data_IF_227140553190
#
_entry.id   IF_227140553190
#
_cell.length_a   1.000
_cell.length_b   1.000
_cell.length_c   1.000
_cell.angle_alpha   90.00
_cell.angle_beta   90.00
_cell.angle_gamma   90.00
#
_symmetry.space_group_name_H-M   'P 1'
#
loop_
_entity.id
_entity.type
_entity.pdbx_description
1 polymer ?
#
# COMPACT_ATOMS: atom_id res chain seq x y z
N UNK A 1 40.41 4.04 -35.48
CA UNK A 1 40.84 4.12 -34.19
C UNK A 1 39.95 4.80 -33.06
N UNK A 2 39.38 5.53 -33.73
CA UNK A 2 38.04 6.58 -32.77
C UNK A 2 37.14 5.15 -32.02
N UNK A 3 36.73 3.66 -33.19
CA UNK A 3 36.05 3.08 -32.49
C UNK A 3 36.36 2.58 -30.94
N UNK A 4 37.40 2.08 -30.92
CA UNK A 4 37.91 1.75 -30.29
C UNK A 4 38.22 2.73 -28.62
N UNK A 5 38.55 3.79 -28.63
CA UNK A 5 38.65 5.09 -27.65
C UNK A 5 37.09 5.06 -27.03
N UNK A 6 36.34 5.09 -28.02
CA UNK A 6 35.15 5.32 -27.03
C UNK A 6 34.40 3.93 -26.40
N UNK A 7 35.01 2.50 -26.56
CA UNK A 7 34.79 1.41 -26.17
C UNK A 7 35.46 1.04 -24.75
N UNK A 8 36.68 1.50 -24.59
CA UNK A 8 37.37 1.91 -23.54
C UNK A 8 37.16 2.98 -22.49
N UNK A 9 36.10 4.37 -23.13
CA UNK A 9 35.95 5.15 -22.08
C UNK A 9 34.28 4.59 -21.71
N UNK A 10 33.52 3.88 -22.25
CA UNK A 10 32.44 3.55 -21.32
C UNK A 10 32.97 2.01 -20.33
N UNK A 11 33.82 1.20 -21.42
CA UNK A 11 34.39 0.27 -20.41
C UNK A 11 35.10 0.32 -18.73
N UNK A 12 35.90 1.44 -18.81
CA UNK A 12 35.92 2.23 -17.66
C UNK A 12 35.16 2.88 -16.92
N UNK A 13 34.17 3.71 -17.09
CA UNK A 13 33.26 4.57 -16.55
C UNK A 13 32.46 3.11 -16.21
N UNK A 14 32.16 2.20 -16.79
CA UNK A 14 31.50 1.19 -16.14
C UNK A 14 31.94 0.36 -14.95
N UNK A 15 33.11 0.14 -15.39
CA UNK A 15 34.06 -0.79 -14.25
C UNK A 15 34.55 0.83 -12.79
N UNK A 16 34.24 1.88 -13.66
CA UNK A 16 34.50 2.95 -12.07
C UNK A 16 33.21 3.11 -11.55
N UNK A 17 31.87 2.71 -11.88
CA UNK A 17 31.07 2.61 -11.34
C UNK A 17 30.72 1.79 -10.67
N UNK A 18 30.79 0.41 -11.12
CA UNK A 18 31.07 -0.80 -10.22
C UNK A 18 31.96 -1.06 -8.98
N UNK A 19 33.32 -0.71 -8.87
CA UNK A 19 34.00 -0.35 -8.16
C UNK A 19 33.70 1.07 -7.01
N UNK A 20 32.66 1.93 -7.27
CA UNK A 20 32.02 2.95 -6.44
C UNK A 20 31.27 2.40 -5.33
N UNK A 21 30.24 1.24 -5.91
CA UNK A 21 29.26 0.66 -5.65
C UNK A 21 29.74 -0.76 -4.67
N UNK A 22 31.32 -1.20 -4.89
CA UNK A 22 31.72 -2.19 -4.01
C UNK A 22 30.67 -3.61 -4.41
N UNK A 23 30.77 -3.37 -5.96
CA UNK A 23 30.20 -4.59 -6.75
C UNK A 23 31.48 -5.54 -7.07
N UNK A 24 31.93 -6.42 -6.78
CA UNK A 24 32.82 -7.56 -6.94
C UNK A 24 32.21 -9.08 -7.97
N UNK A 25 32.75 -8.61 -9.21
CA UNK A 25 32.42 -9.94 -10.25
C UNK A 25 33.52 -11.11 -10.33
N UNK A 26 32.72 -12.25 -9.90
CA UNK A 26 34.21 -13.66 -9.89
C UNK A 26 33.46 -14.57 -10.66
N UNK A 27 34.59 -14.62 -11.86
CA UNK A 27 33.84 -15.83 -13.02
C UNK A 27 34.55 -16.90 -12.28
N UNK A 28 34.21 -17.74 -12.01
CA UNK A 28 34.22 -19.30 -11.95
C UNK A 28 33.37 -20.67 -12.13
N UNK A 29 33.96 -21.31 -13.64
CA UNK A 29 33.62 -22.43 -14.28
C UNK A 29 32.14 -21.88 -14.53
N UNK A 30 31.99 -20.72 -15.45
CA UNK A 30 31.45 -20.42 -16.25
C UNK A 30 29.80 -20.02 -15.26
N UNK A 31 29.78 -19.47 -14.20
CA UNK A 31 28.70 -19.08 -13.44
C UNK A 31 29.78 -17.42 -12.98
N UNK A 32 28.68 -16.45 -13.70
CA UNK A 32 29.02 -15.05 -12.67
C UNK A 32 28.54 -14.87 -11.45
N UNK A 33 29.07 -14.26 -10.65
CA UNK A 33 28.63 -14.56 -8.82
C UNK A 33 28.88 -12.95 -9.07
N UNK A 34 27.80 -12.39 -8.82
CA UNK A 34 27.71 -10.95 -7.89
C UNK A 34 27.90 -10.97 -6.65
N UNK A 35 29.04 -10.61 -6.01
CA UNK A 35 28.75 -10.57 -4.79
C UNK A 35 28.66 -8.85 -4.28
N UNK A 36 28.04 -8.70 -3.91
CA UNK A 36 27.47 -7.11 -2.76
C UNK A 36 28.28 -7.12 -1.64
N UNK A 37 29.24 -6.64 -1.65
CA UNK A 37 30.50 -6.66 -0.61
C UNK A 37 29.66 -4.47 -0.07
N UNK A 38 28.82 -4.45 0.74
CA UNK A 38 28.22 -3.21 1.35
C UNK A 38 29.77 -2.48 1.70
N UNK A 39 30.34 -1.71 1.58
CA UNK A 39 31.06 -0.89 1.32
C UNK A 39 30.68 -0.15 2.77
N UNK A 40 31.50 -0.49 3.92
CA UNK A 40 31.76 0.75 5.12
C UNK A 40 31.57 1.96 5.19
N UNK A 41 30.72 2.63 4.27
CA UNK A 41 30.38 3.75 3.77
C UNK A 41 29.78 4.57 5.31
N UNK A 42 30.42 5.69 6.22
CA UNK A 42 30.50 5.98 6.85
C UNK A 42 29.68 5.30 8.28
N UNK A 43 31.03 4.74 9.18
CA UNK A 43 30.94 4.82 10.18
C UNK A 43 30.37 6.23 11.05
N UNK A 44 29.46 6.41 10.74
CA UNK A 44 28.86 7.45 11.86
C UNK A 44 28.51 7.13 13.08
N UNK A 45 29.67 7.87 13.84
CA UNK A 45 29.84 8.03 15.11
C UNK A 45 27.98 7.14 15.73
N UNK A 46 27.60 6.44 16.39
CA UNK A 46 26.66 6.04 17.44
C UNK A 46 26.22 7.52 18.38
N UNK A 47 25.16 8.02 17.65
CA UNK A 47 25.14 9.31 18.05
C UNK A 47 24.68 8.67 19.60
N UNK A 48 24.05 9.64 20.58
CA UNK A 48 23.83 9.12 21.97
C UNK A 48 22.42 8.34 21.62
N UNK A 49 22.60 7.29 22.61
CA UNK A 49 21.03 6.52 22.96
C UNK A 49 19.98 7.37 22.84
N UNK A 50 19.37 7.65 22.12
CA UNK A 50 17.82 8.49 22.20
C UNK A 50 16.86 8.14 23.41
N UNK A 51 17.36 9.05 24.36
CA UNK A 51 16.44 8.56 25.64
C UNK A 51 15.21 8.33 25.03
N UNK A 52 14.60 7.08 25.22
CA UNK A 52 13.18 6.65 24.92
C UNK A 52 11.83 7.59 25.19
N UNK A 53 12.08 9.13 25.74
CA UNK A 53 10.82 9.79 26.26
C UNK A 53 10.28 10.73 25.34
N UNK A 54 11.48 11.00 24.13
CA UNK A 54 10.71 12.30 23.28
C UNK A 54 10.40 11.97 22.08
N UNK A 55 8.57 12.37 21.70
CA UNK A 55 8.21 12.06 20.72
C UNK A 55 8.55 13.22 19.59
N UNK A 56 9.11 12.92 18.39
CA UNK A 56 9.31 13.82 17.32
C UNK A 56 8.41 14.52 16.87
N UNK A 57 7.03 14.42 17.07
CA UNK A 57 5.71 15.08 16.72
C UNK A 57 4.67 14.76 16.72
N UNK A 58 3.82 15.51 16.65
CA UNK A 58 2.40 14.80 17.24
C UNK A 58 1.58 15.53 15.78
N UNK A 59 0.96 14.34 15.48
CA UNK A 59 -0.25 13.94 14.36
C UNK A 59 -1.36 14.12 14.65
N UNK A 60 -2.46 14.81 14.05
CA UNK A 60 -4.02 14.77 14.60
C UNK A 60 -4.47 14.35 13.06
N UNK A 61 -5.57 13.37 12.95
CA UNK A 61 -6.31 12.61 12.40
C UNK A 61 -7.47 12.84 11.93
N UNK A 62 -8.35 13.19 10.90
CA UNK A 62 -9.73 14.01 11.03
C UNK A 62 -10.29 13.07 10.49
N UNK A 63 -11.26 12.89 10.65
CA UNK A 63 -12.17 11.97 9.44
C UNK A 63 -13.75 12.26 10.25
N UNK A 64 -14.76 12.45 9.25
CA UNK A 64 -15.76 12.23 10.19
C UNK A 64 -16.89 11.16 10.44
N UNK A 65 -15.91 10.05 9.85
CA UNK A 65 -15.74 8.37 10.76
C UNK A 65 -15.27 7.86 11.47
N UNK A 66 -16.05 7.98 12.87
CA UNK A 66 -15.20 7.32 14.05
C UNK A 66 -14.38 5.98 13.99
N UNK A 67 -15.44 5.30 13.19
CA UNK A 67 -14.29 3.70 13.24
C UNK A 67 -13.27 3.70 12.36
N UNK A 68 -13.09 4.91 11.36
CA UNK A 68 -11.87 5.01 10.31
C UNK A 68 -10.61 5.75 11.01
N UNK A 69 -11.14 6.45 12.36
CA UNK A 69 -10.02 7.25 12.81
C UNK A 69 -9.11 6.56 14.09
N UNK A 70 -10.37 5.56 14.45
CA UNK A 70 -9.81 4.51 15.61
C UNK A 70 -8.30 3.52 14.96
N UNK A 71 -9.38 3.12 13.23
CA UNK A 71 -8.70 2.09 12.49
C UNK A 71 -7.48 2.93 12.14
N UNK A 72 -6.93 3.86 11.92
CA UNK A 72 -6.31 4.71 11.26
C UNK A 72 -4.99 4.82 12.55
N UNK A 73 -5.62 5.51 13.35
CA UNK A 73 -4.74 5.78 14.83
C UNK A 73 -4.10 4.24 15.39
N UNK A 74 -4.66 3.25 15.04
CA UNK A 74 -4.10 2.26 15.30
C UNK A 74 -2.88 1.57 14.61
N UNK A 75 -2.90 1.69 13.36
CA UNK A 75 -2.01 1.29 12.44
C UNK A 75 -0.70 1.96 12.65
N UNK A 76 -1.43 3.51 12.61
CA UNK A 76 -0.12 4.13 12.31
C UNK A 76 0.74 4.72 13.69
N UNK A 77 0.26 3.88 15.17
CA UNK A 77 0.91 3.82 16.60
C UNK A 77 1.50 2.65 15.97
N UNK A 78 1.04 1.70 15.59
CA UNK A 78 1.90 0.03 15.51
C UNK A 78 2.98 0.21 14.74
N UNK A 79 3.16 1.11 13.66
CA UNK A 79 4.25 1.92 12.85
C UNK A 79 5.18 2.67 13.15
N UNK A 80 4.76 3.94 13.82
CA UNK A 80 5.63 4.71 14.11
C UNK A 80 4.94 5.60 15.08
N UNK A 81 4.25 4.75 16.33
CA UNK A 81 4.14 5.21 17.71
C UNK A 81 5.43 5.58 18.47
N UNK A 82 6.35 4.55 18.16
CA UNK A 82 7.87 4.77 18.47
C UNK A 82 7.68 6.50 18.78
N UNK A 83 8.11 6.96 17.80
CA UNK A 83 8.60 8.25 17.23
C UNK A 83 7.48 9.37 16.85
N UNK A 84 5.92 9.13 16.86
CA UNK A 84 5.29 9.99 16.76
C UNK A 84 4.17 9.82 17.88
N UNK A 85 3.14 11.09 18.16
CA UNK A 85 2.14 10.55 18.75
C UNK A 85 0.73 11.04 17.86
N UNK A 86 -0.24 10.32 17.72
CA UNK A 86 -1.13 10.15 17.16
C UNK A 86 -2.67 10.59 17.98
N UNK A 87 -3.68 11.64 17.68
CA UNK A 87 -4.24 12.18 18.04
C UNK A 87 -5.70 11.75 17.23
N UNK A 88 -7.31 11.53 17.61
CA UNK A 88 -7.87 12.03 16.84
C UNK A 88 -9.07 12.92 16.84
N UNK A 89 -9.49 13.53 15.86
CA UNK A 89 -10.73 14.57 15.88
C UNK A 89 -11.66 14.39 14.95
N UNK A 90 -12.93 14.31 15.17
CA UNK A 90 -14.02 14.60 14.25
C UNK A 90 -14.35 15.55 13.41
N UNK A 91 -14.12 15.37 12.46
CA UNK A 91 -14.45 16.78 11.57
C UNK A 91 -15.52 17.04 11.90
N UNK A 92 -16.75 17.04 12.14
CA UNK A 92 -17.79 17.66 13.09
C UNK A 92 -17.22 18.86 14.13
N UNK A 93 -16.38 18.28 15.11
CA UNK A 93 -15.84 18.77 16.17
C UNK A 93 -14.66 19.72 15.93
N UNK A 94 -13.93 19.95 14.79
CA UNK A 94 -12.78 21.13 14.33
C UNK A 94 -13.54 22.15 14.25
N UNK A 95 -14.05 23.03 14.95
CA UNK A 95 -14.92 24.09 15.13
C UNK A 95 -13.77 25.12 15.31
N UNK A 96 -12.68 25.29 15.66
CA UNK A 96 -11.74 26.50 15.99
C UNK A 96 -10.65 25.69 15.65
N UNK A 97 -9.97 26.73 14.94
CA UNK A 97 -7.98 26.45 14.75
C UNK A 97 -7.40 26.06 16.28
N UNK A 98 -7.69 26.94 16.79
CA UNK A 98 -6.72 26.20 18.51
C UNK A 98 -6.83 24.93 18.71
N UNK A 99 -8.03 24.27 17.89
CA UNK A 99 -7.43 22.98 18.49
C UNK A 99 -6.41 22.52 17.65
N UNK A 100 -5.91 22.84 16.75
CA UNK A 100 -4.46 22.28 16.23
C UNK A 100 -3.60 23.09 16.41
N UNK A 101 -3.16 23.50 17.61
CA UNK A 101 -1.67 24.32 18.13
C UNK A 101 -1.22 22.83 18.90
N UNK A 102 0.15 22.76 18.79
CA UNK A 102 0.68 21.38 18.80
C UNK A 102 0.75 20.58 18.34
N UNK A 103 0.07 20.67 17.19
CA UNK A 103 0.65 19.58 15.92
C UNK A 103 1.21 20.27 14.51
N UNK A 104 1.76 19.08 14.09
CA UNK A 104 2.68 19.64 13.15
C UNK A 104 2.23 19.10 11.77
N UNK A 105 1.71 17.79 11.82
CA UNK A 105 1.12 17.59 10.91
C UNK A 105 -0.49 17.24 11.05
N UNK A 106 -1.47 17.63 10.20
CA UNK A 106 -3.08 17.12 10.31
C UNK A 106 -3.15 15.86 8.98
N UNK A 107 -3.66 14.61 9.28
CA UNK A 107 -4.06 13.66 8.02
C UNK A 107 -5.68 14.17 7.97
N UNK A 108 -6.03 14.13 6.62
CA UNK A 108 -7.31 13.83 5.99
C UNK A 108 -7.35 12.24 5.05
N UNK A 109 -8.38 12.32 5.44
CA UNK A 109 -8.17 10.46 4.70
C UNK A 109 -8.95 10.84 3.27
N UNK A 110 -9.09 11.83 2.78
CA UNK A 110 -8.61 11.68 1.01
C UNK A 110 -7.95 13.36 1.14
N UNK A 111 -7.74 13.65 -0.06
CA UNK A 111 -7.83 14.89 -0.61
C UNK A 111 -8.91 15.42 -0.96
N UNK A 112 -9.96 15.21 -1.24
CA UNK A 112 -11.25 16.07 -1.31
C UNK A 112 -11.61 16.07 0.34
N UNK A 113 -11.80 16.08 1.17
CA UNK A 113 -11.89 15.93 2.62
C UNK A 113 -11.06 16.48 3.04
N UNK A 114 -9.50 17.03 2.48
CA UNK A 114 -8.27 18.44 2.86
C UNK A 114 -9.17 19.47 2.36
N UNK A 115 -9.13 19.51 1.07
CA UNK A 115 -9.79 20.42 0.22
C UNK A 115 -11.20 21.50 0.58
N UNK A 116 -12.14 20.23 1.03
CA UNK A 116 -13.16 20.84 1.80
C UNK A 116 -13.78 20.97 3.20
N UNK A 117 -12.08 20.88 3.54
CA UNK A 117 -11.82 21.59 5.30
C UNK A 117 -12.43 22.64 5.50
N UNK A 118 -13.32 22.84 6.53
CA UNK A 118 -13.86 24.48 6.41
C UNK A 118 -12.50 25.40 7.44
N UNK A 119 -11.87 25.40 7.94
CA UNK A 119 -11.10 25.36 8.74
C UNK A 119 -9.41 26.05 7.78
N UNK A 120 -8.94 27.64 7.91
CA UNK A 120 -7.77 27.15 7.56
C UNK A 120 -6.28 27.00 8.77
N UNK A 121 -5.61 26.10 8.47
CA UNK A 121 -4.85 25.83 9.42
C UNK A 121 -3.83 26.70 9.18
N UNK A 122 -2.71 27.07 10.32
CA UNK A 122 -1.24 27.63 10.24
C UNK A 122 -0.59 26.75 9.50
N UNK A 123 0.28 27.61 8.20
CA UNK A 123 0.77 27.51 7.22
C UNK A 123 2.02 26.51 7.53
N UNK A 124 2.22 26.39 9.19
CA UNK A 124 3.72 25.73 9.56
C UNK A 124 3.21 24.50 10.20
N UNK A 125 1.77 23.85 9.54
CA UNK A 125 1.49 22.71 10.25
C UNK A 125 1.14 22.17 8.55
N UNK A 126 1.61 20.41 8.15
CA UNK A 126 1.87 20.01 7.77
C UNK A 126 -0.44 19.74 7.17
N UNK A 127 -0.59 19.57 5.93
CA UNK A 127 -1.68 18.87 5.62
C UNK A 127 -1.63 17.95 4.51
N UNK A 128 -1.83 16.62 5.01
CA UNK A 128 -1.58 15.46 4.09
C UNK A 128 -2.75 14.81 3.89
N UNK A 129 -3.12 14.65 3.16
CA UNK A 129 -4.40 13.95 2.62
C UNK A 129 -3.40 12.18 2.56
N UNK A 130 -4.14 10.97 2.96
CA UNK A 130 -4.00 9.90 2.82
C UNK A 130 -4.10 9.11 1.29
N UNK A 131 -3.04 8.58 1.17
CA UNK A 131 -3.15 7.93 0.14
C UNK A 131 -3.99 6.29 0.39
N UNK A 132 -4.51 5.88 0.21
CA UNK A 132 -4.90 4.75 0.59
C UNK A 132 -5.62 3.62 -0.51
N UNK A 133 -5.04 2.35 -0.38
CA UNK A 133 -5.32 1.20 -1.12
C UNK A 133 -6.04 -0.01 -0.67
N UNK A 134 -6.64 -0.78 -1.27
CA UNK A 134 -7.29 -2.29 -1.21
C UNK A 134 -6.46 -2.62 -0.28
N UNK A 135 -7.10 -3.55 0.96
CA UNK A 135 -6.54 -4.77 1.81
C UNK A 135 -5.77 -5.55 1.03
N UNK A 136 -4.65 -5.42 1.05
CA UNK A 136 -3.90 -6.57 0.52
C UNK A 136 -3.79 -7.86 0.91
N UNK A 137 -4.26 -7.85 2.31
CA UNK A 137 -4.18 -9.41 2.87
C UNK A 137 -5.78 -9.64 2.33
N UNK A 138 -6.52 -9.65 1.29
CA UNK A 138 -7.38 -10.52 0.84
C UNK A 138 -7.21 -10.88 -1.24
N UNK A 139 -5.87 -10.72 -0.96
CA UNK A 139 -5.79 -11.09 -2.79
C UNK A 139 -5.73 -12.34 -2.83
N UNK A 140 -5.62 -13.38 -2.03
CA UNK A 140 -5.63 -14.57 -2.01
C UNK A 140 -7.19 -14.98 -2.08
N UNK A 141 -7.95 -14.33 -1.50
CA UNK A 141 -9.32 -14.45 -1.46
C UNK A 141 -9.88 -14.03 -2.88
N UNK A 142 -9.80 -12.63 -3.29
CA UNK A 142 -10.00 -11.98 -4.34
C UNK A 142 -9.60 -13.25 -6.15
N UNK A 143 -8.78 -14.21 -5.64
CA UNK A 143 -8.29 -14.52 -6.82
C UNK A 143 -8.97 -16.24 -7.15
N UNK A 144 -9.49 -16.35 -5.94
CA UNK A 144 -10.70 -17.75 -5.73
C UNK A 144 -11.97 -17.42 -6.70
N UNK A 145 -12.06 -15.92 -7.23
CA UNK A 145 -13.39 -15.88 -7.57
C UNK A 145 -13.35 -16.65 -9.51
N UNK A 146 -13.82 -17.42 -9.95
CA UNK A 146 -13.77 -18.04 -11.02
C UNK A 146 -13.15 -17.25 -11.92
N UNK A 147 -11.98 -17.19 -12.70
CA UNK A 147 -12.08 -16.82 -14.17
C UNK A 147 -12.56 -16.17 -15.15
N UNK A 148 -12.60 -14.61 -15.53
CA UNK A 148 -13.91 -14.49 -16.33
C UNK A 148 -15.07 -14.18 -16.31
N UNK A 149 -15.61 -14.06 -14.73
CA UNK A 149 -16.66 -13.57 -14.50
C UNK A 149 -16.54 -11.95 -14.36
N UNK A 150 -17.81 -11.36 -14.43
CA UNK A 150 -18.07 -10.19 -14.25
C UNK A 150 -18.85 -10.07 -12.85
N UNK A 151 -18.04 -8.86 -12.56
CA UNK A 151 -18.01 -8.63 -10.74
C UNK A 151 -18.47 -7.45 -10.17
N UNK A 152 -19.26 -7.15 -9.52
CA UNK A 152 -19.38 -5.84 -8.56
C UNK A 152 -18.09 -5.61 -7.66
N UNK A 153 -17.82 -4.36 -7.95
CA UNK A 153 -16.90 -3.47 -7.15
C UNK A 153 -17.99 -2.37 -6.49
N UNK A 154 -18.18 -2.44 -5.18
CA UNK A 154 -19.31 -1.95 -4.32
C UNK A 154 -18.53 -1.42 -3.48
N UNK A 155 -18.93 0.48 -3.56
CA UNK A 155 -18.32 1.19 -2.74
C UNK A 155 -19.30 2.27 -2.24
N UNK A 156 -19.17 2.86 -1.04
CA UNK A 156 -19.87 4.45 -0.90
C UNK A 156 -20.55 5.28 -1.92
N UNK A 157 -18.93 5.22 -2.82
CA UNK A 157 -18.98 6.44 -4.03
C UNK A 157 -18.54 5.89 -4.90
N UNK A 158 -18.36 6.53 -6.12
CA UNK A 158 -17.82 6.33 -7.38
C UNK A 158 -16.29 6.60 -7.52
N UNK A 159 -15.95 7.71 -7.05
CA UNK A 159 -14.66 7.79 -7.09
C UNK A 159 -13.64 6.40 -6.33
N UNK A 160 -14.14 6.31 -5.03
CA UNK A 160 -13.59 4.83 -3.93
C UNK A 160 -13.57 3.55 -5.11
N UNK A 161 -15.04 3.72 -5.62
CA UNK A 161 -15.28 2.76 -6.55
C UNK A 161 -13.94 2.35 -7.25
N UNK A 162 -14.05 3.12 -8.33
CA UNK A 162 -12.87 3.26 -9.62
C UNK A 162 -11.20 3.58 -9.06
N UNK A 163 -10.83 3.83 -7.94
CA UNK A 163 -9.96 3.50 -7.57
C UNK A 163 -9.83 2.28 -7.16
N UNK A 164 -10.47 1.77 -6.37
CA UNK A 164 -10.29 0.24 -5.91
C UNK A 164 -9.88 -0.83 -7.50
N UNK A 165 -10.80 -0.85 -8.32
CA UNK A 165 -10.40 -1.06 -9.47
C UNK A 165 -9.43 -0.89 -10.37
N UNK A 166 -9.00 -0.03 -10.57
CA UNK A 166 -7.55 0.44 -10.57
C UNK A 166 -6.50 -0.06 -10.48
N UNK A 167 -6.47 0.04 -8.83
CA UNK A 167 -5.33 -0.71 -8.23
C UNK A 167 -5.21 -2.32 -8.31
N UNK A 168 -6.52 -2.73 -8.56
CA UNK A 168 -6.15 -4.32 -8.41
C UNK A 168 -6.31 -4.07 -9.94
N UNK A 169 -5.99 -3.86 -11.28
CA UNK A 169 -5.80 -4.18 -12.58
C UNK A 169 -3.88 -3.32 -12.15
N UNK A 170 -4.11 -2.76 -12.02
CA UNK A 170 -2.51 -2.09 -11.44
C UNK A 170 -1.80 -3.48 -10.77
N UNK A 171 -1.92 -4.06 -9.94
CA UNK A 171 -1.69 -5.22 -9.16
C UNK A 171 -1.42 -6.67 -9.93
N UNK A 172 -2.48 -6.25 -11.56
CA UNK A 172 -2.07 -7.65 -12.78
C UNK A 172 -3.56 -8.31 -12.18
N UNK A 173 -4.64 -8.24 -11.56
CA UNK A 173 -5.87 -8.61 -11.61
C UNK A 173 -6.72 -7.98 -12.57
N UNK A 174 -6.51 -9.00 -13.65
CA UNK A 174 -7.18 -8.42 -15.13
C UNK A 174 -8.13 -9.90 -15.76
N UNK A 175 -8.22 -10.56 -14.57
CA UNK A 175 -9.17 -11.34 -14.93
C UNK A 175 -10.56 -11.86 -15.28
N UNK A 176 -11.35 -10.33 -14.31
CA UNK A 176 -12.08 -9.88 -14.37
C UNK A 176 -12.50 -9.17 -15.51
N UNK A 177 -14.14 -8.73 -15.26
CA UNK A 177 -14.61 -8.07 -16.07
C UNK A 177 -15.24 -7.14 -14.54
N UNK A 178 -14.78 -6.09 -14.29
CA UNK A 178 -15.10 -5.30 -12.67
C UNK A 178 -16.17 -3.89 -13.35
N UNK A 179 -17.29 -4.40 -12.67
CA UNK A 179 -18.58 -3.29 -13.13
C UNK A 179 -18.57 -2.45 -11.77
N UNK A 180 -18.28 -1.22 -11.79
CA UNK A 180 -18.64 -0.53 -10.51
C UNK A 180 -19.97 -0.18 -9.97
N UNK A 181 -20.38 -0.43 -9.06
CA UNK A 181 -21.67 -0.14 -8.34
C UNK A 181 -21.05 0.75 -6.64
N UNK A 182 -22.46 1.90 -6.84
CA UNK A 182 -22.11 2.71 -5.88
C UNK A 182 -23.57 3.35 -5.55
N UNK A 183 -23.94 4.27 -4.58
CA UNK A 183 -25.43 4.61 -4.48
C UNK A 183 -26.17 5.51 -5.88
N UNK A 184 -26.62 5.30 -5.87
CA UNK A 184 -26.93 5.62 -7.39
C UNK A 184 -27.34 4.82 -8.61
N UNK A 185 -26.21 4.03 -8.42
CA UNK A 185 -26.54 2.68 -9.74
C UNK A 185 -27.85 2.15 -9.66
N UNK A 186 -27.68 1.77 -10.66
CA UNK A 186 -29.42 1.00 -11.02
C UNK A 186 -28.63 -0.82 -11.09
N UNK A 187 -29.30 -1.49 -10.57
CA UNK A 187 -28.95 -3.37 -10.76
C UNK A 187 -29.67 -3.66 -11.82
N UNK A 188 -29.00 -3.10 -12.92
CA UNK A 188 -29.30 -3.89 -14.14
C UNK A 188 -28.94 -5.18 -15.06
N UNK A 189 -28.07 -5.57 -14.31
CA UNK A 189 -26.95 -6.49 -14.70
C UNK A 189 -27.01 -7.79 -14.29
N UNK A 190 -28.51 -8.72 -14.62
CA UNK A 190 -28.60 -10.04 -14.20
C UNK A 190 -27.55 -11.65 -14.40
N UNK A 191 -27.03 -10.74 -14.72
CA UNK A 191 -25.98 -12.77 -14.93
C UNK A 191 -24.74 -12.03 -14.00
N UNK A 192 -24.54 -11.25 -13.01
CA UNK A 192 -23.37 -11.22 -11.85
C UNK A 192 -24.17 -12.06 -11.37
N UNK A 193 -23.16 -12.68 -10.20
CA UNK A 193 -23.49 -13.13 -9.15
C UNK A 193 -22.11 -13.42 -8.29
N UNK A 194 -21.09 -12.44 -8.74
CA UNK A 194 -20.20 -12.15 -7.41
C UNK A 194 -19.86 -10.34 -6.71
N UNK A 195 -20.11 -9.96 -6.11
CA UNK A 195 -19.20 -8.94 -5.68
C UNK A 195 -18.36 -9.09 -4.52
N UNK A 196 -17.59 -8.18 -4.81
CA UNK A 196 -16.02 -7.24 -3.66
C UNK A 196 -16.61 -6.22 -3.33
N UNK A 197 -16.45 -5.86 -1.88
CA UNK A 197 -16.75 -4.38 -1.07
C UNK A 197 -15.84 -4.09 -0.79
N UNK A 198 -15.67 -2.99 0.11
CA UNK A 198 -14.58 -2.50 0.79
C UNK A 198 -14.65 -2.16 1.94
N UNK A 199 -15.33 -2.88 3.19
CA UNK A 199 -16.09 -2.73 4.05
C UNK A 199 -17.82 -2.02 4.26
N UNK A 200 -17.74 -2.47 3.25
CA UNK A 200 -19.76 -1.06 2.82
C UNK A 200 -20.82 -2.80 2.02
N UNK A 201 -20.76 -3.61 3.12
CA UNK A 201 -21.21 -5.17 2.59
C UNK A 201 -23.39 -4.73 2.38
N UNK A 202 -23.38 -3.72 3.07
CA UNK A 202 -24.91 -3.34 2.56
C UNK A 202 -25.36 -2.78 1.73
N UNK A 203 -24.19 -2.44 1.18
CA UNK A 203 -24.58 -1.53 -0.13
C UNK A 203 -24.72 -2.92 -1.24
N UNK A 204 -24.14 -3.63 -1.19
CA UNK A 204 -24.51 -5.06 -2.19
C UNK A 204 -25.76 -5.16 -2.44
N UNK A 205 -26.31 -5.29 -3.45
CA UNK A 205 -27.91 -5.71 -3.96
C UNK A 205 -27.66 -7.08 -3.50
N UNK A 206 -28.51 -7.15 -2.81
CA UNK A 206 -29.55 -8.42 -2.14
C UNK A 206 -29.57 -9.84 -2.77
N UNK A 207 -29.40 -9.46 -4.23
CA UNK A 207 -29.81 -10.64 -5.00
C UNK A 207 -27.99 -11.48 -5.36
N UNK A 208 -27.16 -10.66 -5.20
CA UNK A 208 -25.65 -11.14 -5.04
C UNK A 208 -25.39 -12.39 -4.41
N UNK A 209 -25.38 -13.46 -4.86
CA UNK A 209 -25.41 -14.96 -3.72
C UNK A 209 -23.46 -14.62 -3.04
N UNK A 210 -22.95 -14.30 -4.29
CA UNK A 210 -21.42 -14.49 -3.76
C UNK A 210 -20.80 -12.85 -3.24
N UNK A 211 -20.67 -12.71 -1.97
CA UNK A 211 -20.38 -11.74 -1.67
C UNK A 211 -19.04 -11.59 -0.76
N UNK A 212 -17.81 -11.18 -1.28
CA UNK A 212 -16.35 -11.21 -0.44
C UNK A 212 -16.43 -9.72 -0.13
N UNK A 213 -16.37 -9.44 1.13
CA UNK A 213 -15.79 -8.20 1.67
C UNK A 213 -14.61 -8.17 1.88
N UNK A 214 -13.53 -7.35 1.48
CA UNK A 214 -12.46 -7.37 1.35
C UNK A 214 -11.45 -6.06 2.49
N UNK A 215 -13.13 -5.77 3.54
CA UNK A 215 -12.69 -4.72 4.75
C UNK A 215 -12.17 -3.52 4.30
N UNK A 216 -12.21 -2.21 5.30
CA UNK A 216 -11.79 -1.27 4.95
C UNK A 216 -10.21 -0.64 3.98
N UNK A 217 -10.27 0.26 3.09
CA UNK A 217 -8.98 0.64 2.32
C UNK A 217 -7.99 0.99 3.71
N UNK A 218 -7.15 0.83 3.21
CA UNK A 218 -5.64 0.73 4.22
C UNK A 218 -4.95 1.96 3.84
N UNK A 219 -3.88 2.38 4.97
CA UNK A 219 -3.61 4.49 4.36
C UNK A 219 -1.69 3.15 3.53
N UNK A 220 -1.79 3.57 2.51
CA UNK A 220 -1.04 3.06 1.88
C UNK A 220 0.50 3.91 2.42
N UNK A 221 1.56 2.70 2.10
CA UNK A 221 2.95 3.05 2.26
C UNK A 221 3.67 4.47 2.14
N UNK A 222 3.15 4.96 0.92
CA UNK A 222 3.51 5.98 0.49
C UNK A 222 3.08 6.99 1.42
N UNK A 223 1.93 7.19 2.26
CA UNK A 223 1.70 8.27 3.59
C UNK A 223 2.60 7.57 4.26
N UNK A 224 2.99 6.72 4.61
CA UNK A 224 4.07 6.95 5.83
C UNK A 224 5.17 7.03 5.31
N UNK A 225 6.15 6.82 4.23
CA UNK A 225 7.27 7.48 3.83
C UNK A 225 7.14 8.95 3.80
N UNK A 226 6.23 9.65 3.56
CA UNK A 226 5.50 11.20 3.45
C UNK A 226 5.90 11.64 5.01
N UNK A 227 5.41 10.80 5.85
CA UNK A 227 5.46 11.48 7.43
C UNK A 227 7.11 10.96 8.04
N UNK A 228 7.73 9.78 7.67
CA UNK A 228 8.85 9.64 7.69
C UNK A 228 9.85 10.62 7.36
N UNK A 229 9.46 10.90 6.24
CA UNK A 229 10.60 12.03 5.20
C UNK A 229 10.22 13.36 6.56
N UNK A 230 8.97 14.17 6.59
CA UNK A 230 8.53 15.32 7.21
C UNK A 230 9.37 15.40 8.59
N UNK A 231 8.89 14.33 9.60
CA UNK A 231 9.72 14.13 10.84
C UNK A 231 11.30 14.14 11.25
N UNK A 232 11.87 13.75 9.77
CA UNK A 232 13.41 13.05 9.85
C UNK A 232 13.51 11.88 10.75
N UNK A 233 12.45 11.23 10.36
CA UNK A 233 12.39 9.44 11.21
C UNK A 233 14.05 8.52 10.84
N UNK A 234 14.35 7.89 11.31
CA UNK A 234 16.04 7.42 11.20
C UNK A 234 15.34 6.53 10.24
N UNK A 235 16.45 6.33 9.25
CA UNK A 235 16.49 5.08 8.17
C UNK A 235 15.98 4.10 8.16
N UNK A 236 16.52 3.51 9.35
CA UNK A 236 16.78 2.44 9.97
C UNK A 236 15.10 1.74 10.12
N UNK A 237 14.34 2.85 10.44
CA UNK A 237 13.01 2.95 10.86
C UNK A 237 12.25 2.47 9.21
N UNK A 238 12.65 4.03 8.75
CA UNK A 238 11.72 3.50 7.33
C UNK A 238 12.19 2.27 6.42
N UNK A 239 13.56 1.66 6.31
CA UNK A 239 13.57 0.31 5.56
C UNK A 239 13.00 -0.69 6.86
N UNK A 240 12.77 -0.74 8.05
CA UNK A 240 11.99 -1.41 8.56
C UNK A 240 10.72 -1.89 8.37
N UNK A 241 10.19 -0.84 7.86
CA UNK A 241 8.69 -0.67 7.66
C UNK A 241 8.49 -0.32 5.99
N UNK A 242 9.18 -0.56 5.40
CA UNK A 242 9.41 -0.47 3.99
C UNK A 242 9.61 -2.17 3.54
N UNK A 243 10.46 -2.58 4.01
CA UNK A 243 10.82 -4.30 4.31
C UNK A 243 9.72 -5.10 4.55
N UNK A 244 8.81 -4.72 5.78
CA UNK A 244 7.40 -5.55 5.97
C UNK A 244 6.60 -5.19 5.44
N UNK A 245 6.41 -4.17 4.83
CA UNK A 245 5.07 -3.89 3.41
C UNK A 245 5.50 -4.61 2.44
N UNK A 246 6.86 -4.59 2.12
CA UNK A 246 7.29 -6.13 0.93
C UNK A 246 7.02 -7.10 1.26
N UNK A 247 6.95 -7.96 2.69
CA UNK A 247 7.11 -9.10 2.99
C UNK A 247 5.83 -9.37 2.90
N UNK A 248 4.63 -8.40 3.53
CA UNK A 248 3.26 -8.90 3.64
C UNK A 248 2.44 -9.07 2.23
N UNK A 249 2.82 -8.04 1.52
CA UNK A 249 2.60 -8.08 -0.25
C UNK A 249 3.20 -9.71 -0.89
N UNK A 250 4.32 -10.02 -0.51
CA UNK A 250 5.28 -10.90 -1.28
C UNK A 250 4.77 -12.41 -0.50
N UNK A 251 4.21 -12.51 0.51
CA UNK A 251 3.66 -13.45 1.49
C UNK A 251 2.21 -13.87 0.81
N UNK A 252 1.80 -12.67 0.60
CA UNK A 252 0.02 -12.95 -0.17
C UNK A 252 0.27 -13.63 -1.66
N UNK A 253 1.28 -13.12 -1.79
CA UNK A 253 1.44 -13.40 -3.67
C UNK A 253 1.91 -14.88 -3.78
N UNK A 254 2.60 -15.42 -2.85
CA UNK A 254 2.91 -16.86 -2.22
C UNK A 254 1.94 -17.47 -1.82
N UNK A 255 0.92 -17.09 -1.40
CA UNK A 255 -0.31 -18.56 -1.17
C UNK A 255 -1.18 -18.00 -2.55
N UNK A 256 -1.59 -17.15 -3.11
CA UNK A 256 -1.92 -16.49 -4.55
C UNK A 256 -1.61 -18.12 -5.66
N UNK A 257 -0.12 -18.10 -5.67
CA UNK A 257 0.63 -18.81 -6.64
C UNK A 257 0.19 -20.45 -5.92
N UNK A 258 0.36 -20.74 -4.70
CA UNK A 258 -0.28 -22.56 -4.48
C UNK A 258 -1.57 -22.65 -4.66
N UNK A 259 -2.59 -21.41 -4.22
CA UNK A 259 -3.81 -21.30 -4.68
C UNK A 259 -3.90 -22.37 -6.18
N UNK A 260 -3.71 -21.38 -6.82
CA UNK A 260 -3.30 -21.59 -8.70
C UNK A 260 -2.89 -23.34 -8.94
N UNK A 261 -1.71 -23.40 -7.84
CA UNK A 261 -1.30 -25.04 -8.61
C UNK A 261 -2.41 -25.67 -8.15
N UNK A 262 -2.85 -25.52 -6.98
CA UNK A 262 -3.64 -26.66 -6.72
C UNK A 262 -4.79 -26.97 -7.11
N UNK A 263 -5.09 -25.74 -7.57
CA UNK A 263 -6.53 -25.53 -8.47
C UNK A 263 -6.60 -26.33 -9.56
N UNK A 264 -5.15 -25.88 -10.38
CA UNK A 264 -5.19 -26.52 -11.76
C UNK A 264 -5.00 -28.05 -11.49
N UNK A 265 -4.25 -28.57 -10.41
CA UNK A 265 -4.11 -29.85 -10.51
C UNK A 265 -5.28 -30.17 -9.90
N UNK A 266 -6.63 -30.24 -9.37
CA UNK A 266 -7.74 -30.48 -8.96
C UNK A 266 -8.40 -30.65 -10.60
N UNK A 267 -8.42 -29.30 -11.32
CA UNK A 267 -8.73 -29.68 -12.42
C UNK A 267 -8.38 -30.66 -13.43
N UNK A 268 -7.37 -30.70 -13.55
CA UNK A 268 -6.76 -31.83 -14.28
C UNK A 268 -6.73 -32.89 -13.70
N UNK A 269 -7.05 -33.71 -12.71
CA UNK A 269 -7.48 -35.04 -12.08
C UNK A 269 -8.52 -35.04 -12.43
N UNK A 270 -9.49 -34.30 -12.18
CA UNK A 270 -11.43 -34.64 -12.53
C UNK A 270 -11.60 -34.73 -13.66
N UNK A 271 -10.91 -33.78 -14.92
CA UNK A 271 -10.66 -34.10 -16.77
C UNK A 271 -10.13 -35.53 -17.12
N UNK A 272 -8.82 -36.18 -15.81
CA UNK A 272 -8.55 -37.78 -16.30
C UNK A 272 -9.53 -38.41 -16.05
N UNK A 273 -10.70 -38.34 -15.11
CA UNK A 273 -10.92 -39.31 -14.23
C UNK A 273 -12.45 -39.24 -15.09
N UNK A 274 -12.54 -38.66 -15.54
CA UNK A 274 -14.08 -37.92 -16.95
C UNK A 274 -13.81 -38.66 -18.34
N UNK A 275 -12.58 -39.05 -18.80
CA UNK A 275 -12.03 -39.81 -19.79
C UNK A 275 -11.80 -41.32 -19.85
N UNK A 276 -12.01 -41.75 -18.79
CA UNK A 276 -11.84 -43.22 -18.77
C UNK A 276 -13.45 -43.79 -18.50
#
# INVERSE_FOLDING_TARGET
MRHYVKAFFLIFSFLFCLFAFGLFIFVKNDIIILIFNPLPLFSRKRGPFMNRKQKLGNVLIISSRKRMLSEFQSYLHSVLGEYLTFNTLLREQATDPSLFRGYQCVLFPTVRAMETFPLTLDSSILQLPCDRVFNHMFLDKIIQIPPHERVYLVNDDKYSTLAIISQLEECGITQYDFVPFYPGCKDTESDIQFAITAGEPQLVPSRIPNVLDIGNRIIDISTILQLCEYFNIPLQTVNRVSRNYVNQILHTVKTSETYYTNYVQTCLLYTSDAAD
#
